data_IF_172645754725
#
_entry.id   IF_172645754725
#
_cell.length_a   1.000
_cell.length_b   1.000
_cell.length_c   1.000
_cell.angle_alpha   90.00
_cell.angle_beta   90.00
_cell.angle_gamma   90.00
#
_symmetry.space_group_name_H-M   'P 1'
#
loop_
_entity.id
_entity.type
_entity.pdbx_description
1 polymer ?
#
# COMPACT_ATOMS: atom_id res chain seq x y z
N UNK A 1 14.81 6.01 1.55
CA UNK A 1 13.21 5.31 1.33
C UNK A 1 12.67 5.52 2.92
N UNK A 2 11.39 6.00 2.83
CA UNK A 2 10.68 6.27 4.20
C UNK A 2 9.64 5.19 4.96
N UNK A 3 10.03 4.15 3.10
CA UNK A 3 9.31 2.69 3.99
C UNK A 3 10.21 1.83 4.25
N UNK A 4 10.34 0.91 5.79
CA UNK A 4 10.81 0.27 5.84
C UNK A 4 10.97 -1.49 4.87
N UNK A 5 11.70 -2.02 4.44
CA UNK A 5 11.54 -2.62 3.32
C UNK A 5 10.37 -3.77 3.30
N UNK A 6 9.84 -4.46 4.79
CA UNK A 6 8.94 -5.35 5.10
C UNK A 6 7.36 -4.51 5.45
N UNK A 7 7.60 -2.99 5.72
CA UNK A 7 6.82 -2.35 5.91
C UNK A 7 5.92 -1.98 4.91
N UNK A 8 6.10 -1.54 3.93
CA UNK A 8 5.56 -1.00 2.65
C UNK A 8 6.44 -1.20 1.25
N UNK A 9 4.95 -0.94 0.23
CA UNK A 9 5.41 -1.55 -0.91
C UNK A 9 4.85 -0.31 -2.06
N UNK A 10 5.41 -0.12 -2.97
CA UNK A 10 5.02 0.88 -4.08
C UNK A 10 5.00 0.48 -5.68
N UNK A 11 3.50 0.28 -6.26
CA UNK A 11 3.88 -0.44 -7.54
C UNK A 11 3.51 0.79 -8.23
N UNK A 12 4.47 1.11 -9.41
CA UNK A 12 4.11 1.89 -10.81
C UNK A 12 3.34 0.94 -11.71
N UNK A 13 2.37 1.05 -12.39
CA UNK A 13 1.61 0.65 -12.94
C UNK A 13 0.99 1.31 -14.07
N UNK A 14 1.64 0.84 -15.45
CA UNK A 14 1.36 1.36 -16.65
C UNK A 14 -0.24 1.23 -17.43
N UNK A 15 -1.44 1.45 -16.59
CA UNK A 15 -2.31 1.18 -17.68
C UNK A 15 -2.56 1.67 -19.41
N UNK A 16 -2.40 0.31 -20.30
CA UNK A 16 -2.48 0.56 -21.59
C UNK A 16 -3.81 0.99 -22.22
N UNK A 17 -4.60 -0.30 -21.73
CA UNK A 17 -6.00 -0.40 -21.99
C UNK A 17 -6.75 -0.06 -21.42
N UNK A 18 -8.33 0.38 -21.58
CA UNK A 18 -9.50 0.28 -20.56
C UNK A 18 -10.17 -1.18 -19.80
N UNK A 19 -9.20 -1.94 -20.11
CA UNK A 19 -9.22 -3.77 -19.70
C UNK A 19 -8.20 -3.21 -18.65
N UNK A 20 -7.22 -2.57 -18.38
CA UNK A 20 -6.15 -2.93 -17.26
C UNK A 20 -7.22 -2.32 -15.96
N UNK A 21 -7.96 -1.81 -16.16
CA UNK A 21 -8.88 -0.59 -14.86
C UNK A 21 -8.88 -1.69 -13.94
N UNK A 22 -8.58 -1.60 -12.80
CA UNK A 22 -9.14 -2.82 -11.78
C UNK A 22 -7.86 -3.20 -11.36
N UNK A 23 -6.80 -3.70 -12.28
CA UNK A 23 -5.72 -4.08 -12.20
C UNK A 23 -4.67 -3.60 -10.69
N UNK A 24 -4.59 -2.67 -10.78
CA UNK A 24 -3.84 -1.75 -9.91
C UNK A 24 -4.57 -2.28 -8.07
N UNK A 25 -6.22 -2.28 -7.81
CA UNK A 25 -6.54 -3.32 -6.92
C UNK A 25 -6.21 -4.21 -6.76
N UNK A 26 -6.48 -5.29 -7.72
CA UNK A 26 -5.73 -6.80 -7.79
C UNK A 26 -4.26 -6.89 -7.41
N UNK A 27 -3.23 -6.05 -7.35
CA UNK A 27 -1.80 -6.29 -7.02
C UNK A 27 -2.12 -5.82 -5.81
N UNK A 28 -2.96 -4.45 -5.01
CA UNK A 28 -2.68 -4.30 -4.48
C UNK A 28 -3.02 -5.34 -2.59
N UNK A 29 -4.20 -5.93 -3.18
CA UNK A 29 -4.73 -6.70 -2.81
C UNK A 29 -3.43 -8.11 -2.62
N UNK A 30 -3.13 -8.78 -3.59
CA UNK A 30 -2.26 -9.72 -3.87
C UNK A 30 -0.94 -9.38 -2.60
N UNK A 31 -0.88 -8.33 -2.88
CA UNK A 31 0.93 -7.30 -1.99
C UNK A 31 0.27 -7.81 -0.53
N UNK A 32 -0.48 -7.42 -0.21
CA UNK A 32 -1.03 -7.48 1.14
C UNK A 32 -1.61 -8.83 1.83
N UNK A 33 -1.75 -9.59 0.81
CA UNK A 33 -2.15 -10.92 1.37
C UNK A 33 -1.00 -11.79 1.11
N UNK A 34 -0.05 -11.36 0.27
CA UNK A 34 1.57 -12.39 0.54
C UNK A 34 2.78 -12.48 1.23
N UNK A 35 2.77 -10.66 1.81
CA UNK A 35 3.22 -10.58 3.39
C UNK A 35 3.03 -10.52 4.30
N UNK A 36 2.84 -11.08 5.04
CA UNK A 36 2.62 -11.09 6.72
C UNK A 36 3.23 -9.70 7.40
N UNK A 37 4.45 -8.53 6.88
CA UNK A 37 4.45 -7.65 7.33
C UNK A 37 4.13 -6.25 6.41
N UNK A 38 3.48 -6.43 5.38
CA UNK A 38 3.12 -5.62 4.41
C UNK A 38 1.81 -4.67 5.04
N UNK A 39 1.97 -3.76 5.73
CA UNK A 39 0.58 -2.58 6.22
C UNK A 39 0.78 -1.74 5.00
N UNK A 40 1.36 -1.26 4.14
CA UNK A 40 1.00 -0.29 3.19
C UNK A 40 1.39 -0.79 1.65
N UNK A 41 0.36 -0.97 0.46
CA UNK A 41 0.64 -1.07 -0.68
C UNK A 41 0.31 0.04 -1.32
N UNK A 42 0.84 0.79 -2.42
CA UNK A 42 0.40 2.11 -2.50
C UNK A 42 0.61 1.91 -4.30
N UNK A 43 -0.39 2.13 -5.13
CA UNK A 43 -0.01 1.85 -6.32
C UNK A 43 -0.32 3.53 -7.32
N UNK A 44 0.86 3.78 -7.88
CA UNK A 44 1.20 5.37 -8.53
C UNK A 44 1.16 4.27 -10.28
N UNK A 45 0.28 5.90 -11.07
CA UNK A 45 1.01 5.90 -12.76
C UNK A 45 2.17 5.52 -12.58
N UNK A 46 2.66 5.69 -14.29
CA UNK A 46 4.01 5.36 -14.57
C UNK A 46 4.87 6.69 -14.64
N UNK A 47 3.88 7.96 -14.37
CA UNK A 47 4.04 9.09 -15.15
C UNK A 47 4.95 9.51 -13.65
N UNK A 48 4.70 9.21 -11.86
CA UNK A 48 5.26 9.22 -10.79
C UNK A 48 6.56 8.87 -10.46
N UNK A 49 7.57 9.74 -10.17
CA UNK A 49 8.49 8.92 -9.39
C UNK A 49 8.78 8.44 -8.25
N UNK A 50 8.62 7.14 -8.32
CA UNK A 50 8.59 6.01 -6.89
C UNK A 50 9.91 6.10 -5.93
N UNK A 51 10.91 6.78 -6.29
CA UNK A 51 12.35 7.30 -5.52
C UNK A 51 11.57 8.82 -4.79
N UNK A 52 10.64 9.41 -5.40
CA UNK A 52 10.64 10.94 -4.39
C UNK A 52 8.84 10.84 -3.54
N UNK A 53 9.57 11.56 -2.78
CA UNK A 53 8.10 11.20 -1.83
C UNK A 53 7.33 12.36 -2.16
N UNK A 54 8.20 13.19 -2.31
CA UNK A 54 7.35 14.67 -2.66
C UNK A 54 6.37 14.03 -3.79
N UNK A 55 6.76 13.37 -5.10
CA UNK A 55 5.35 12.88 -6.35
C UNK A 55 4.49 11.90 -5.81
N UNK A 56 5.21 11.17 -4.78
CA UNK A 56 4.27 10.01 -4.31
C UNK A 56 2.87 10.78 -3.59
N UNK A 57 3.38 11.90 -2.28
CA UNK A 57 2.68 12.64 -1.66
C UNK A 57 1.47 13.25 -2.72
N UNK A 58 2.16 13.89 -3.59
CA UNK A 58 1.08 14.92 -4.96
C UNK A 58 0.40 13.46 -5.09
N UNK A 59 0.67 12.61 -5.93
CA UNK A 59 -0.31 11.85 -6.83
C UNK A 59 -1.46 10.98 -5.48
N UNK A 60 -0.88 10.35 -4.41
CA UNK A 60 -1.75 10.57 -3.38
C UNK A 60 -2.77 11.17 -2.69
N UNK A 61 -2.54 12.94 -2.66
CA UNK A 61 -3.36 14.06 -2.41
C UNK A 61 -4.13 14.54 -3.39
N UNK A 62 -3.88 14.56 -4.86
CA UNK A 62 -4.59 15.15 -6.57
C UNK A 62 -5.26 13.70 -6.70
N UNK A 63 -4.81 12.44 -7.08
CA UNK A 63 -5.79 11.58 -7.44
C UNK A 63 -6.39 10.50 -7.12
N UNK A 64 -6.17 10.23 -5.57
CA UNK A 64 -6.98 9.33 -4.52
C UNK A 64 -8.41 10.09 -4.09
N UNK A 65 -9.39 9.60 -4.26
CA UNK A 65 -10.60 9.40 -3.77
C UNK A 65 -10.40 8.58 -2.31
N UNK A 66 -10.81 9.08 -1.09
CA UNK A 66 -10.54 8.30 -0.02
C UNK A 66 -11.79 7.84 -0.12
N UNK A 67 -12.94 7.71 -0.39
CA UNK A 67 -13.94 6.93 -0.19
C UNK A 67 -13.85 5.86 -0.95
N UNK A 68 -13.50 5.81 -2.24
CA UNK A 68 -13.46 4.66 -3.03
C UNK A 68 -12.44 3.80 -3.46
N UNK A 69 -11.23 4.61 -3.04
CA UNK A 69 -9.75 4.22 -4.05
C UNK A 69 -9.00 3.47 -2.51
N UNK A 70 -9.43 3.90 -1.46
CA UNK A 70 -8.98 3.37 -0.39
C UNK A 70 -9.44 1.78 -0.05
N UNK A 71 -8.32 0.86 -0.25
CA UNK A 71 -8.59 -0.61 0.07
C UNK A 71 -8.50 -1.14 1.53
N UNK A 72 -9.36 -1.05 2.64
CA UNK A 72 -9.05 -1.52 3.83
C UNK A 72 -9.09 -3.47 3.98
N UNK A 73 -7.75 -3.94 4.13
CA UNK A 73 -7.35 -5.32 4.19
C UNK A 73 -8.12 -5.90 5.84
N UNK A 74 -8.46 -7.37 4.99
CA UNK A 74 -9.32 -7.98 5.77
C UNK A 74 -8.61 -7.80 7.23
N UNK A 75 -9.94 -7.22 8.26
CA UNK A 75 -9.22 -7.21 10.02
C UNK A 75 -8.74 -8.11 10.31
N UNK A 76 -7.84 -8.25 11.35
CA UNK A 76 -7.47 -9.64 11.77
C UNK A 76 -6.65 -10.12 11.49
N UNK A 77 -5.69 -10.05 10.27
CA UNK A 77 -4.49 -10.55 9.80
C UNK A 77 -3.75 -10.45 10.53
N UNK A 78 -2.74 -11.73 10.19
CA UNK A 78 -1.37 -12.33 10.76
C UNK A 78 -0.38 -11.11 10.38
N UNK A 79 -0.09 -10.02 11.67
CA UNK A 79 1.38 -9.22 11.85
C UNK A 79 2.44 -9.86 11.75
N UNK A 80 3.02 -8.44 12.33
CA UNK A 80 4.59 -8.77 12.56
C UNK A 80 4.83 -7.95 14.14
N UNK A 81 5.38 -9.11 15.04
CA UNK A 81 5.70 -8.49 16.65
C UNK A 81 6.43 -7.35 16.52
N UNK A 82 7.51 -7.17 16.23
CA UNK A 82 8.20 -6.20 15.87
C UNK A 82 7.81 -4.73 15.82
N UNK A 83 6.60 -4.65 14.90
CA UNK A 83 5.83 -3.65 14.50
C UNK A 83 5.12 -2.97 15.80
N UNK A 84 5.27 -1.69 15.98
CA UNK A 84 4.79 -1.19 17.22
C UNK A 84 3.16 -1.15 17.49
N UNK A 85 2.02 -1.18 16.52
CA UNK A 85 1.28 -1.76 16.51
C UNK A 85 0.41 -2.90 17.02
N UNK A 86 1.52 -3.74 16.46
CA UNK A 86 1.25 -5.60 16.74
C UNK A 86 2.05 -5.75 17.97
N UNK A 87 2.31 -5.60 18.57
CA UNK A 87 3.49 -5.45 19.15
C UNK A 87 2.88 -6.82 20.34
N UNK A 88 3.31 -7.93 20.34
CA UNK A 88 1.98 -8.93 21.21
C UNK A 88 2.90 -9.22 22.69
N UNK A 89 3.57 -8.21 23.41
CA UNK A 89 4.17 -8.10 24.42
C UNK A 89 4.33 -6.51 25.42
N UNK A 90 3.71 -5.41 24.53
CA UNK A 90 3.41 -4.32 24.78
C UNK A 90 1.78 -4.53 25.78
N UNK A 91 1.74 -4.51 26.99
CA UNK A 91 0.08 -4.76 27.71
C UNK A 91 -0.07 -3.37 27.38
N UNK A 92 -1.69 -2.80 27.14
CA UNK A 92 -2.47 -1.91 27.89
C UNK A 92 -3.36 -0.81 26.68
N UNK A 93 -4.31 -1.78 25.99
CA UNK A 93 -5.44 -1.21 26.72
C UNK A 93 -6.99 -2.25 25.60
#
# INVERSE_FOLDING_TARGET
>A
FAMTDWGGAIFQVDKRNAVDEGYQRNILVSALGTSRGMRLAIAVDKDIDIYSMDDIMWALSTRVNPQTDLIVPVPGGAGQTFQPSERAGAGGR
#
